data_IF_416460393823
#
_entry.id   IF_416460393823
#
_cell.length_a   1.000
_cell.length_b   1.000
_cell.length_c   1.000
_cell.angle_alpha   90.00
_cell.angle_beta   90.00
_cell.angle_gamma   90.00
#
_symmetry.space_group_name_H-M   'P 1'
#
loop_
_entity.id
_entity.type
_entity.pdbx_description
1 polymer ?
#
# COMPACT_ATOMS: atom_id res chain seq x y z
N UNK A 1 51.66 -26.52 -33.31
CA UNK A 1 50.89 -26.30 -31.85
C UNK A 1 51.32 -24.32 -31.88
N UNK A 2 49.98 -23.87 -32.21
CA UNK A 2 50.64 -22.41 -31.88
C UNK A 2 49.99 -22.19 -30.70
N UNK A 3 50.89 -21.44 -29.78
CA UNK A 3 51.17 -20.94 -28.20
C UNK A 3 51.20 -19.39 -28.24
N UNK A 4 50.19 -18.80 -29.11
CA UNK A 4 49.99 -17.47 -29.18
C UNK A 4 49.00 -16.70 -27.82
N UNK A 5 48.42 -17.33 -27.47
CA UNK A 5 46.80 -16.65 -26.80
C UNK A 5 47.05 -16.33 -25.60
N UNK A 6 47.83 -16.52 -24.33
CA UNK A 6 48.11 -15.86 -23.15
C UNK A 6 49.19 -15.06 -22.85
N UNK A 7 49.19 -14.06 -23.56
CA UNK A 7 50.20 -13.00 -22.78
C UNK A 7 49.91 -11.56 -23.53
N UNK A 8 48.94 -11.59 -23.03
CA UNK A 8 48.18 -10.38 -22.68
C UNK A 8 48.19 -9.62 -20.77
N UNK A 9 49.34 -9.53 -20.89
CA UNK A 9 50.52 -8.98 -19.70
C UNK A 9 48.85 -7.82 -19.10
N UNK A 10 48.27 -8.05 -18.32
CA UNK A 10 48.28 -6.82 -16.91
C UNK A 10 49.65 -5.59 -16.97
N UNK A 11 48.83 -4.38 -17.18
CA UNK A 11 49.48 -3.23 -17.00
C UNK A 11 50.14 -2.42 -18.81
N UNK A 12 49.01 -1.55 -19.58
CA UNK A 12 49.14 -0.45 -19.74
C UNK A 12 47.13 0.34 -19.87
N UNK A 13 47.12 1.36 -19.33
CA UNK A 13 47.45 2.51 -18.02
C UNK A 13 46.40 3.29 -17.64
N UNK A 14 46.42 3.25 -16.01
CA UNK A 14 45.22 3.65 -15.63
C UNK A 14 43.83 4.92 -16.31
N UNK A 15 44.76 5.44 -16.99
CA UNK A 15 44.19 7.11 -17.58
C UNK A 15 42.89 6.52 -18.46
N UNK A 16 43.46 5.30 -19.54
CA UNK A 16 42.47 4.72 -20.57
C UNK A 16 41.03 4.11 -20.16
N UNK A 17 41.32 3.38 -18.81
CA UNK A 17 40.26 2.71 -18.08
C UNK A 17 39.62 4.26 -17.72
N UNK A 18 40.11 4.97 -16.52
CA UNK A 18 39.22 6.34 -16.37
C UNK A 18 38.51 7.20 -17.22
N UNK A 19 38.95 7.51 -18.69
CA UNK A 19 38.55 8.03 -19.79
C UNK A 19 37.01 7.32 -20.56
N UNK A 20 37.61 5.42 -20.11
CA UNK A 20 36.22 4.98 -20.30
C UNK A 20 35.27 4.87 -19.57
N UNK A 21 35.33 4.64 -18.67
CA UNK A 21 34.42 4.74 -17.42
C UNK A 21 34.00 6.56 -17.19
N UNK A 22 34.32 7.23 -17.34
CA UNK A 22 34.23 8.80 -17.41
C UNK A 22 33.13 8.88 -18.82
N UNK A 23 33.42 8.58 -20.08
CA UNK A 23 32.58 8.67 -21.23
C UNK A 23 30.96 7.45 -20.98
N UNK A 24 31.34 6.77 -20.36
CA UNK A 24 30.07 5.74 -19.79
C UNK A 24 29.20 6.34 -19.01
N UNK A 25 29.31 7.13 -18.03
CA UNK A 25 29.23 7.62 -17.09
C UNK A 25 28.06 9.01 -17.48
N UNK A 26 29.09 9.89 -18.48
CA UNK A 26 28.41 11.00 -19.12
C UNK A 26 26.96 10.24 -20.06
N UNK A 27 27.64 9.29 -20.62
CA UNK A 27 26.34 8.80 -21.37
C UNK A 27 25.27 8.00 -20.99
N UNK A 28 25.41 7.36 -20.31
CA UNK A 28 24.28 7.03 -18.69
C UNK A 28 23.70 8.36 -18.31
N UNK A 29 23.79 9.50 -18.07
CA UNK A 29 23.34 10.38 -17.42
C UNK A 29 22.21 11.29 -18.41
N UNK A 30 22.96 11.00 -19.96
CA UNK A 30 22.01 11.92 -20.76
C UNK A 30 20.88 10.88 -21.07
N UNK A 31 21.70 9.43 -21.28
CA UNK A 31 20.12 8.62 -21.53
C UNK A 31 19.07 8.82 -20.43
N UNK A 32 19.76 8.90 -19.44
CA UNK A 32 18.48 8.86 -18.07
C UNK A 32 18.19 10.18 -18.37
N UNK A 33 18.32 11.37 -18.82
CA UNK A 33 17.60 12.86 -19.15
C UNK A 33 16.43 12.33 -19.95
N UNK A 34 16.71 11.59 -21.45
CA UNK A 34 15.91 11.31 -22.50
C UNK A 34 15.05 10.30 -22.02
N UNK A 35 15.08 9.35 -21.17
CA UNK A 35 14.05 8.93 -20.18
C UNK A 35 13.01 9.39 -19.60
N UNK A 36 13.61 10.28 -18.88
CA UNK A 36 12.79 11.29 -17.66
C UNK A 36 12.22 12.16 -18.85
N UNK A 37 12.54 12.64 -19.92
CA UNK A 37 11.57 13.57 -20.86
C UNK A 37 10.84 12.42 -21.67
N UNK A 38 11.28 11.31 -21.89
CA UNK A 38 10.21 9.79 -22.73
C UNK A 38 9.16 10.03 -21.79
N UNK A 39 9.54 10.49 -20.50
CA UNK A 39 8.12 10.03 -19.20
C UNK A 39 7.02 11.06 -18.89
N UNK A 40 7.62 12.34 -18.98
CA UNK A 40 7.33 13.36 -18.77
C UNK A 40 6.26 13.55 -19.82
N UNK A 41 5.86 13.16 -21.29
CA UNK A 41 5.25 13.16 -21.87
C UNK A 41 4.28 12.08 -22.31
N UNK A 42 3.75 11.50 -21.25
CA UNK A 42 2.70 10.78 -20.71
C UNK A 42 2.12 11.70 -19.93
N UNK A 43 1.21 12.57 -21.17
CA UNK A 43 0.32 13.54 -20.18
C UNK A 43 -0.92 12.52 -19.59
N UNK A 44 -0.99 12.71 -18.32
CA UNK A 44 -2.14 12.14 -17.64
C UNK A 44 -3.19 13.18 -17.44
N UNK A 45 -3.51 14.19 -18.42
CA UNK A 45 -4.53 14.91 -18.16
C UNK A 45 -5.78 14.45 -19.41
N UNK A 46 -6.39 13.60 -19.04
CA UNK A 46 -8.03 13.79 -19.44
C UNK A 46 -8.60 12.42 -18.82
N UNK A 47 -9.14 12.29 -17.73
CA UNK A 47 -10.54 11.75 -17.39
C UNK A 47 -10.96 12.26 -16.12
N UNK A 48 -12.35 12.86 -16.24
CA UNK A 48 -12.69 13.47 -14.99
C UNK A 48 -14.38 13.91 -15.50
N UNK A 49 -15.38 13.49 -14.79
CA UNK A 49 -15.95 11.92 -15.24
C UNK A 49 -17.60 11.94 -15.34
N UNK A 50 -18.14 10.90 -15.34
CA UNK A 50 -19.37 11.32 -15.84
C UNK A 50 -20.13 10.24 -14.87
N UNK A 51 -21.15 11.56 -14.31
CA UNK A 51 -21.88 10.63 -12.78
C UNK A 51 -23.50 9.95 -13.81
N UNK A 52 -23.35 9.06 -13.44
CA UNK A 52 -24.58 8.41 -13.19
C UNK A 52 -25.07 7.37 -12.44
N UNK A 53 -26.19 6.97 -11.59
CA UNK A 53 -26.40 5.86 -10.96
C UNK A 53 -25.55 5.10 -9.96
N UNK A 54 -26.09 4.54 -9.10
CA UNK A 54 -26.12 3.90 -7.68
C UNK A 54 -26.82 2.88 -8.32
N UNK A 55 -25.16 1.86 -8.28
CA UNK A 55 -25.59 0.52 -7.94
C UNK A 55 -24.29 -0.15 -8.07
N UNK A 56 -23.03 -0.11 -6.45
CA UNK A 56 -22.12 -0.69 -6.35
C UNK A 56 -22.14 -2.37 -7.11
N UNK A 57 -22.54 -2.50 -8.21
CA UNK A 57 -21.86 -4.14 -8.76
C UNK A 57 -22.22 -3.69 -10.30
N UNK A 58 -20.87 -3.20 -11.11
CA UNK A 58 -21.17 -3.76 -12.53
C UNK A 58 -20.87 -5.27 -12.82
N UNK A 59 -21.96 -6.27 -12.74
CA UNK A 59 -21.46 -7.63 -13.27
C UNK A 59 -20.44 -7.44 -14.74
N UNK A 60 -19.33 -8.05 -14.86
CA UNK A 60 -18.29 -7.84 -15.29
C UNK A 60 -17.71 -9.23 -15.83
N UNK A 61 -18.94 -10.05 -16.32
CA UNK A 61 -17.86 -11.40 -16.59
C UNK A 61 -17.67 -10.88 -18.10
N UNK A 62 -16.72 -11.06 -18.38
CA UNK A 62 -15.78 -11.44 -19.36
C UNK A 62 -14.19 -11.73 -19.30
N UNK A 63 -13.52 -12.82 -19.72
CA UNK A 63 -12.33 -13.05 -19.43
C UNK A 63 -12.07 -12.82 -21.02
N UNK A 64 -11.02 -12.07 -21.48
CA UNK A 64 -10.04 -12.17 -22.74
C UNK A 64 -9.23 -10.65 -22.46
N UNK A 65 -7.93 -10.82 -22.70
CA UNK A 65 -6.98 -10.16 -23.33
C UNK A 65 -6.85 -8.43 -23.45
N UNK A 66 -5.79 -8.48 -22.77
CA UNK A 66 -4.70 -7.54 -23.69
C UNK A 66 -3.08 -7.06 -22.40
N UNK A 67 -2.92 -8.17 -22.12
CA UNK A 67 -1.55 -8.39 -21.83
C UNK A 67 -0.40 -8.21 -22.57
N UNK A 68 0.30 -7.06 -22.79
CA UNK A 68 0.94 -6.45 -23.42
C UNK A 68 2.10 -6.42 -22.28
N UNK A 69 3.02 -7.52 -22.61
CA UNK A 69 4.23 -7.23 -21.56
C UNK A 69 5.22 -6.40 -21.63
N UNK A 70 5.73 -5.33 -20.19
CA UNK A 70 7.06 -5.64 -20.41
C UNK A 70 7.58 -5.98 -19.16
N UNK A 71 8.29 -6.89 -18.98
CA UNK A 71 8.75 -7.97 -18.50
C UNK A 71 10.00 -7.12 -17.64
N UNK A 72 10.10 -7.18 -16.28
CA UNK A 72 11.75 -7.28 -15.62
C UNK A 72 11.43 -7.48 -14.13
N UNK A 73 11.28 -8.57 -13.67
CA UNK A 73 11.67 -9.16 -12.42
C UNK A 73 10.60 -9.01 -11.33
N UNK A 74 9.09 -8.88 -11.53
CA UNK A 74 8.09 -8.59 -10.80
C UNK A 74 6.48 -9.51 -10.86
N UNK A 75 6.41 -10.39 -10.78
CA UNK A 75 5.28 -11.03 -11.56
C UNK A 75 4.98 -12.46 -10.88
N UNK A 76 5.03 -12.76 -9.34
CA UNK A 76 4.44 -13.92 -9.43
C UNK A 76 3.72 -13.52 -7.79
N UNK A 77 3.50 -12.36 -7.23
CA UNK A 77 2.95 -11.85 -6.41
C UNK A 77 1.14 -11.14 -6.95
N UNK A 78 1.82 -10.80 -7.99
CA UNK A 78 0.77 -9.91 -8.72
C UNK A 78 -0.55 -10.37 -8.74
N UNK A 79 -1.06 -11.38 -9.52
CA UNK A 79 -2.61 -12.11 -9.43
C UNK A 79 -3.06 -12.47 -8.16
N UNK A 80 -2.15 -12.88 -6.91
CA UNK A 80 -2.90 -13.22 -5.68
C UNK A 80 -3.48 -11.72 -4.85
N UNK A 81 -2.80 -10.62 -5.22
CA UNK A 81 -2.86 -9.57 -4.42
C UNK A 81 -4.26 -8.53 -5.10
N UNK A 82 -4.32 -8.98 -5.78
CA UNK A 82 -5.56 -8.45 -7.36
C UNK A 82 -6.73 -9.17 -6.67
N UNK A 83 -7.03 -10.32 -6.30
CA UNK A 83 -7.96 -11.13 -6.06
C UNK A 83 -8.36 -10.74 -4.67
N UNK A 84 -7.04 -10.81 -3.45
CA UNK A 84 -7.26 -10.36 -2.36
C UNK A 84 -8.11 -9.18 -1.89
N UNK A 85 -7.73 -8.13 -2.00
CA UNK A 85 -7.86 -6.86 -2.28
C UNK A 85 -9.78 -7.21 -2.39
N UNK A 86 -10.32 -7.52 -3.82
CA UNK A 86 -11.16 -8.00 -4.01
C UNK A 86 -12.27 -8.55 -3.06
N UNK A 87 -11.77 -9.98 -2.75
CA UNK A 87 -12.00 -10.18 -1.56
C UNK A 87 -12.57 -9.65 -0.20
N UNK A 88 -11.20 -9.02 0.48
CA UNK A 88 -11.50 -8.28 1.23
C UNK A 88 -12.93 -7.15 1.31
N UNK A 89 -12.68 -6.58 0.29
CA UNK A 89 -13.47 -5.23 -0.12
C UNK A 89 -15.22 -6.32 -0.23
N UNK A 90 -15.19 -7.35 -0.91
CA UNK A 90 -16.47 -7.50 -1.18
C UNK A 90 -17.33 -8.18 0.29
N UNK A 91 -16.07 -8.47 0.94
CA UNK A 91 -16.25 -9.42 2.35
C UNK A 91 -17.25 -8.18 3.02
N UNK A 92 -16.49 -6.92 3.48
CA UNK A 92 -16.48 -5.70 4.19
C UNK A 92 -17.95 -5.51 3.43
N UNK A 93 -18.22 -5.38 2.13
CA UNK A 93 -19.28 -4.53 1.47
C UNK A 93 -20.90 -5.39 2.16
N UNK A 94 -20.52 -6.73 2.06
CA UNK A 94 -21.15 -7.61 2.62
C UNK A 94 -22.10 -7.22 3.58
N UNK A 95 -21.40 -7.24 4.72
CA UNK A 95 -21.23 -7.04 6.01
C UNK A 95 -21.77 -5.08 6.48
N UNK A 96 -21.84 -4.44 5.13
CA UNK A 96 -21.86 -3.07 5.71
C UNK A 96 -21.12 -2.27 6.53
N UNK A 97 -20.02 -2.87 6.32
CA UNK A 97 -18.87 -2.01 7.08
C UNK A 97 -17.95 -1.13 6.07
N UNK A 98 -18.44 -1.33 5.09
CA UNK A 98 -17.69 -0.65 3.96
C UNK A 98 -18.79 0.21 2.65
N UNK A 99 -18.96 1.01 2.17
CA UNK A 99 -19.60 1.94 1.10
C UNK A 99 -18.89 2.50 -0.09
N UNK A 100 -19.25 2.78 -1.05
CA UNK A 100 -18.70 3.13 -2.62
C UNK A 100 -18.00 4.26 -2.22
N UNK A 101 -18.52 5.29 -1.25
CA UNK A 101 -19.04 6.96 -1.01
C UNK A 101 -18.01 7.02 -0.34
N UNK A 102 -17.09 6.02 0.74
CA UNK A 102 -15.75 6.37 1.58
C UNK A 102 -14.91 6.76 0.91
N UNK A 103 -14.49 7.86 2.08
CA UNK A 103 -13.50 8.08 1.55
C UNK A 103 -11.79 6.76 1.54
N UNK A 104 -11.48 6.16 1.19
CA UNK A 104 -10.74 5.55 0.93
C UNK A 104 -9.56 5.48 0.62
N UNK A 105 -8.55 4.72 2.14
CA UNK A 105 -6.96 4.87 1.88
C UNK A 105 -6.63 3.13 1.85
N UNK A 106 -5.29 2.91 1.07
CA UNK A 106 -4.60 2.11 1.11
C UNK A 106 -3.51 2.39 1.56
N UNK A 107 -2.87 1.41 2.14
CA UNK A 107 -1.41 1.59 2.97
C UNK A 107 -0.81 0.25 2.93
N UNK A 108 0.44 0.19 2.31
CA UNK A 108 1.37 -0.53 1.92
C UNK A 108 1.80 -1.35 0.76
N UNK A 109 2.30 -2.29 0.62
CA UNK A 109 2.54 -3.24 -0.54
C UNK A 109 0.83 -3.65 -0.87
N UNK A 110 1.05 -3.17 -2.25
CA UNK A 110 0.41 -3.40 -3.34
C UNK A 110 -1.02 -2.55 -3.34
N UNK A 111 -0.89 -1.28 -2.35
CA UNK A 111 -2.24 -0.12 -2.82
C UNK A 111 -2.23 0.46 -3.91
N UNK A 112 -1.10 0.75 -5.08
CA UNK A 112 -1.55 0.90 -6.19
C UNK A 112 -2.47 -0.07 -7.04
N UNK A 113 -2.27 -1.69 -6.64
CA UNK A 113 -2.96 -2.34 -7.35
C UNK A 113 -5.06 -2.03 -6.68
N UNK A 114 -4.59 -2.12 -5.07
CA UNK A 114 -5.75 -2.32 -4.36
C UNK A 114 -6.67 -0.66 -5.12
N UNK A 115 -5.72 -0.03 -5.08
CA UNK A 115 -6.73 1.49 -5.67
C UNK A 115 -7.35 1.30 -7.22
N UNK A 116 -6.82 0.56 -8.07
CA UNK A 116 -7.40 0.64 -9.24
C UNK A 116 -8.54 -0.40 -9.16
N UNK A 117 -8.14 -0.98 -8.24
CA UNK A 117 -9.75 -2.48 -8.03
C UNK A 117 -11.14 -1.98 -7.70
N UNK A 118 -10.64 -1.03 -6.71
CA UNK A 118 -11.67 -0.44 -5.74
C UNK A 118 -12.19 0.70 -6.44
N UNK A 119 -11.69 1.12 -7.50
CA UNK A 119 -11.67 2.12 -8.72
C UNK A 119 -13.11 1.78 -9.69
N UNK A 120 -12.61 0.01 -9.68
CA UNK A 120 -13.17 -0.76 -10.47
C UNK A 120 -14.58 -1.20 -9.73
N UNK A 121 -14.77 -1.26 -8.68
CA UNK A 121 -15.68 -1.35 -8.08
C UNK A 121 -16.57 -0.08 -7.69
N UNK A 122 -16.12 0.76 -8.36
CA UNK A 122 -17.27 1.47 -7.88
C UNK A 122 -16.98 2.83 -6.85
N UNK A 123 -15.59 2.37 -6.21
CA UNK A 123 -15.38 3.52 -5.08
C UNK A 123 -15.00 5.08 -5.54
N UNK A 124 -15.54 6.27 -5.65
CA UNK A 124 -15.42 7.82 -5.61
C UNK A 124 -14.47 8.02 -5.42
N UNK A 125 -13.58 7.96 -4.14
CA UNK A 125 -12.59 8.09 -3.39
C UNK A 125 -11.77 7.65 -2.89
N UNK A 126 -10.24 7.20 -2.97
CA UNK A 126 -9.41 6.63 -2.80
C UNK A 126 -8.07 6.56 -3.44
N UNK A 127 -7.20 6.34 -2.10
CA UNK A 127 -5.94 6.95 -2.08
C UNK A 127 -5.17 5.57 -2.07
N UNK A 128 -3.70 5.17 -2.74
CA UNK A 128 -2.95 4.54 -2.10
C UNK A 128 -1.45 5.24 -1.50
N UNK A 129 -0.74 4.65 -0.81
CA UNK A 129 0.51 5.23 -0.40
C UNK A 129 1.25 3.76 0.17
N UNK A 130 2.02 3.74 -0.84
CA UNK A 130 3.49 2.69 -0.81
C UNK A 130 4.52 3.79 0.09
N UNK A 131 4.84 3.43 1.40
CA UNK A 131 6.06 3.84 2.38
C UNK A 131 6.93 3.04 1.79
N UNK A 132 7.53 3.14 0.70
CA UNK A 132 9.15 2.64 0.16
C UNK A 132 10.28 2.49 1.72
N UNK A 133 10.24 1.56 2.47
CA UNK A 133 11.30 1.72 3.53
C UNK A 133 12.40 2.41 3.32
N UNK A 134 12.14 3.58 3.64
CA UNK A 134 13.39 4.30 4.02
C UNK A 134 13.19 5.03 5.66
N UNK A 135 13.50 4.30 6.57
CA UNK A 135 13.85 4.86 7.48
C UNK A 135 15.36 6.22 7.38
N UNK A 136 14.31 7.44 7.20
CA UNK A 136 15.41 8.56 7.04
C UNK A 136 16.10 8.46 8.86
N UNK A 137 17.66 8.10 8.61
CA UNK A 137 18.32 8.10 9.68
C UNK A 137 18.50 9.11 10.58
N UNK A 138 18.10 10.66 10.20
CA UNK A 138 18.37 12.07 10.47
C UNK A 138 16.89 12.57 11.58
N UNK A 139 15.88 11.61 11.41
CA UNK A 139 14.61 11.60 12.42
C UNK A 139 14.70 10.63 13.50
N UNK A 140 14.82 11.24 15.23
CA UNK A 140 14.75 10.72 16.12
C UNK A 140 13.40 10.24 16.14
N UNK A 141 12.50 10.14 15.58
CA UNK A 141 11.14 9.48 15.55
C UNK A 141 10.94 8.21 14.76
N UNK A 142 11.15 7.04 15.25
CA UNK A 142 10.77 5.98 14.46
C UNK A 142 8.89 6.04 14.38
N UNK A 143 8.51 6.79 13.44
CA UNK A 143 7.29 6.45 13.55
C UNK A 143 6.70 6.44 11.83
N UNK A 144 5.57 5.44 11.85
CA UNK A 144 5.22 5.32 10.99
C UNK A 144 4.03 6.39 10.82
N UNK A 145 4.62 7.40 10.11
CA UNK A 145 3.83 8.64 10.20
C UNK A 145 3.42 8.76 8.44
N UNK A 146 2.22 8.84 8.30
CA UNK A 146 1.31 9.21 7.00
C UNK A 146 1.32 10.97 6.84
N UNK A 147 1.27 11.08 5.70
CA UNK A 147 1.36 12.34 5.23
C UNK A 147 -0.29 13.23 5.23
N UNK A 148 -0.82 12.46 6.02
CA UNK A 148 -2.45 12.56 5.58
C UNK A 148 -2.70 13.70 7.49
N UNK A 149 -4.48 14.11 7.72
CA UNK A 149 -4.34 15.23 8.30
C UNK A 149 -5.23 14.22 9.24
N UNK A 150 -5.45 14.22 10.26
CA UNK A 150 -6.35 13.40 11.49
C UNK A 150 -7.82 13.31 10.79
N UNK A 151 -7.81 12.40 11.35
CA UNK A 151 -9.97 11.50 11.26
C UNK A 151 -9.83 12.05 9.01
N UNK A 152 -9.32 11.70 8.35
CA UNK A 152 -9.39 12.43 7.02
C UNK A 152 -10.10 10.73 6.11
N UNK A 153 -10.18 9.96 6.50
CA UNK A 153 -10.85 8.48 6.14
C UNK A 153 -11.62 8.03 6.33
N UNK A 154 -12.72 7.54 5.77
CA UNK A 154 -13.33 7.07 6.59
C UNK A 154 -13.97 5.42 6.79
N UNK A 155 -12.70 4.98 5.86
CA UNK A 155 -12.02 3.57 5.61
C UNK A 155 -10.58 3.39 5.21
N UNK A 156 -9.70 2.51 5.93
CA UNK A 156 -8.16 1.85 5.75
C UNK A 156 -7.89 0.76 5.68
N UNK A 157 -7.74 0.58 4.34
CA UNK A 157 -7.00 -1.04 3.95
C UNK A 157 -5.15 -1.26 4.55
N UNK A 158 -4.85 -1.90 5.16
CA UNK A 158 -3.36 -2.21 5.43
C UNK A 158 -3.03 -3.85 4.90
N UNK A 159 -1.69 -3.65 4.49
CA UNK A 159 -1.02 -5.39 4.08
C UNK A 159 -0.22 -5.28 4.36
N UNK A 160 0.37 -4.04 5.06
CA UNK A 160 2.08 -3.91 5.78
C UNK A 160 2.22 -4.44 7.45
N UNK A 161 1.24 -5.32 8.26
CA UNK A 161 1.07 -5.44 9.73
C UNK A 161 1.94 -6.30 10.15
N UNK A 162 2.94 -7.05 9.07
CA UNK A 162 3.53 -8.73 9.28
C UNK A 162 5.13 -7.75 8.64
N UNK A 163 4.84 -6.77 7.45
CA UNK A 163 6.45 -6.38 7.29
C UNK A 163 6.80 -5.21 7.72
N UNK A 164 5.93 -4.22 8.63
CA UNK A 164 6.67 -3.03 9.75
C UNK A 164 7.62 -4.10 10.27
N UNK A 165 8.60 -2.61 10.90
CA UNK A 165 9.55 -3.43 12.27
C UNK A 165 8.94 -3.40 13.64
N UNK A 166 7.76 -2.25 13.52
CA UNK A 166 7.15 -1.77 14.59
C UNK A 166 5.44 -2.13 14.68
N UNK A 167 4.63 -2.86 14.80
CA UNK A 167 3.48 -2.84 14.02
C UNK A 167 2.51 -2.04 14.67
N UNK A 168 2.95 -1.64 16.00
CA UNK A 168 2.41 -0.51 16.86
C UNK A 168 2.07 0.68 16.55
N UNK A 169 3.00 1.28 15.11
CA UNK A 169 3.16 2.66 14.35
C UNK A 169 2.12 2.57 13.73
N UNK A 170 2.57 1.53 12.78
CA UNK A 170 1.22 1.06 11.86
C UNK A 170 -0.49 1.25 12.42
N UNK A 171 -0.30 0.61 13.37
CA UNK A 171 -1.94 0.57 13.99
C UNK A 171 -2.58 1.83 14.49
N UNK A 172 -1.82 2.44 15.10
CA UNK A 172 -2.03 4.01 15.76
C UNK A 172 -1.92 4.80 14.72
N UNK A 173 -1.46 4.67 13.46
CA UNK A 173 -1.09 5.82 12.40
C UNK A 173 -2.44 5.82 11.51
N UNK A 174 -2.97 4.13 11.29
CA UNK A 174 -4.24 3.58 10.72
C UNK A 174 -5.48 4.42 11.79
N UNK A 175 -5.28 4.61 12.73
CA UNK A 175 -6.07 4.87 13.83
C UNK A 175 -6.29 6.57 13.72
N UNK A 176 -5.40 7.31 14.20
CA UNK A 176 -4.82 8.57 13.49
C UNK A 176 -5.71 8.99 12.03
N UNK A 177 -6.04 8.52 11.56
CA UNK A 177 -5.82 8.74 10.52
C UNK A 177 -7.57 8.63 9.68
N UNK A 178 -7.62 7.92 10.88
CA UNK A 178 -9.93 7.52 10.39
C UNK A 178 -10.34 8.38 11.42
N UNK A 179 -11.34 8.82 10.32
CA UNK A 179 -12.61 9.56 11.54
C UNK A 179 -13.59 8.66 12.28
N UNK A 180 -14.04 9.40 13.44
CA UNK A 180 -14.75 8.70 14.47
C UNK A 180 -15.83 7.89 13.23
N UNK A 181 -16.51 6.30 14.00
CA UNK A 181 -16.67 5.77 13.25
C UNK A 181 -16.43 4.77 12.15
N UNK A 182 -15.13 5.49 11.61
CA UNK A 182 -14.29 5.31 10.39
C UNK A 182 -14.22 3.48 11.04
N UNK A 183 -13.74 2.59 9.92
CA UNK A 183 -13.28 1.23 9.54
C UNK A 183 -11.89 1.16 9.22
N UNK A 184 -11.15 0.22 10.07
CA UNK A 184 -10.09 0.01 9.59
C UNK A 184 -9.77 -1.28 9.47
N UNK A 185 -8.75 -2.22 8.62
CA UNK A 185 -8.97 -3.04 8.22
C UNK A 185 -7.39 -3.78 7.82
N UNK A 186 -6.79 -4.68 8.56
CA UNK A 186 -5.57 -4.75 8.42
C UNK A 186 -5.42 -6.13 8.55
N UNK A 187 -4.55 -6.93 7.31
CA UNK A 187 -3.99 -7.65 6.79
C UNK A 187 -3.16 -8.51 7.65
N UNK A 188 -3.23 -9.44 8.20
CA UNK A 188 -2.00 -10.15 8.99
C UNK A 188 -1.91 -11.47 8.75
N UNK A 189 -0.17 -11.85 8.40
CA UNK A 189 -0.10 -13.21 8.30
C UNK A 189 -0.42 -13.87 9.27
N UNK A 190 -0.83 -15.11 9.09
CA UNK A 190 -1.35 -16.55 9.85
C UNK A 190 0.01 -17.20 9.58
N UNK A 191 0.42 -17.65 10.45
CA UNK A 191 1.32 -18.83 10.96
C UNK A 191 0.48 -20.47 10.34
N UNK A 192 -0.72 -20.82 10.79
CA UNK A 192 -1.11 -21.51 10.40
C UNK A 192 -2.66 -21.62 10.07
N UNK A 193 -3.16 -22.82 9.24
CA UNK A 193 -5.36 -22.55 8.83
C UNK A 193 -5.80 -23.20 10.65
N UNK A 194 -5.29 -22.93 11.53
CA UNK A 194 -5.85 -23.21 11.98
C UNK A 194 -7.11 -22.06 13.14
N UNK A 195 -7.72 -22.25 13.69
CA UNK A 195 -8.49 -21.52 14.35
C UNK A 195 -8.38 -21.08 15.29
N UNK A 196 -7.31 -20.87 16.14
CA UNK A 196 -6.61 -20.65 17.50
C UNK A 196 -5.22 -19.22 16.59
N UNK A 197 -5.53 -19.09 15.18
CA UNK A 197 -4.75 -18.27 14.52
C UNK A 197 -5.48 -16.62 14.36
N UNK A 198 -6.94 -17.12 14.22
CA UNK A 198 -7.36 -15.80 14.16
C UNK A 198 -7.53 -15.26 15.84
N UNK A 199 -7.14 -15.82 16.75
CA UNK A 199 -7.05 -15.07 17.64
C UNK A 199 -5.66 -14.36 18.29
N UNK A 200 -4.63 -15.25 17.57
CA UNK A 200 -3.33 -14.68 17.59
C UNK A 200 -3.09 -13.47 16.33
N UNK A 201 -4.12 -13.26 15.74
CA UNK A 201 -4.22 -11.99 15.14
C UNK A 201 -4.87 -11.15 15.72
N UNK A 202 -5.78 -10.99 16.07
CA UNK A 202 -6.17 -10.32 16.48
C UNK A 202 -5.91 -9.59 18.09
N UNK A 203 -5.41 -10.11 18.80
CA UNK A 203 -5.09 -9.98 20.05
C UNK A 203 -4.23 -8.81 20.22
N UNK A 204 -2.79 -8.84 19.46
CA UNK A 204 -2.37 -8.25 18.89
C UNK A 204 -2.67 -6.76 18.69
N UNK A 205 -3.63 -6.97 18.06
CA UNK A 205 -4.24 -5.59 17.06
C UNK A 205 -4.63 -5.24 18.24
N UNK A 206 -6.18 -5.49 18.93
CA UNK A 206 -6.45 -5.31 19.62
C UNK A 206 -5.86 -4.43 21.29
N UNK A 207 -4.64 -5.11 21.29
CA UNK A 207 -4.19 -4.19 22.41
C UNK A 207 -3.34 -2.88 22.25
N UNK A 208 -3.34 -2.70 20.88
CA UNK A 208 -2.25 -1.99 20.29
C UNK A 208 -3.49 -0.08 20.45
N UNK A 209 -5.09 -0.62 19.87
CA UNK A 209 -5.57 0.21 19.61
C UNK A 209 -6.13 1.06 20.94
N UNK A 210 -6.00 2.30 20.61
CA UNK A 210 -6.67 3.29 21.85
C UNK A 210 -8.09 3.99 21.78
N UNK A 211 -8.48 4.37 20.82
CA UNK A 211 -9.82 4.97 20.77
C UNK A 211 -10.77 3.73 20.02
N UNK A 212 -10.19 2.63 19.66
CA UNK A 212 -11.01 1.79 18.33
C UNK A 212 -11.34 0.17 19.17
N UNK A 213 -12.11 -0.47 18.74
CA UNK A 213 -12.03 -1.57 18.96
C UNK A 213 -12.47 -2.69 18.06
N UNK A 214 -11.76 -4.23 17.97
CA UNK A 214 -12.28 -4.83 16.80
C UNK A 214 -13.63 -5.27 16.93
N UNK A 215 -14.10 -5.18 15.64
CA UNK A 215 -15.06 -5.70 15.12
C UNK A 215 -15.66 -6.97 14.97
N UNK A 216 -14.57 -7.40 13.72
CA UNK A 216 -14.74 -8.50 12.88
C UNK A 216 -13.41 -9.04 12.70
N UNK A 217 -13.46 -10.06 12.82
CA UNK A 217 -11.72 -10.98 12.46
C UNK A 217 -12.61 -11.95 11.29
N UNK A 218 -11.36 -12.30 10.18
CA UNK A 218 -12.01 -13.73 9.35
C UNK A 218 -10.85 -13.91 8.54
N UNK A 219 -10.66 -15.20 8.17
CA UNK A 219 -9.69 -15.83 7.39
C UNK A 219 -10.25 -15.81 5.86
N UNK A 220 -9.24 -14.70 5.10
CA UNK A 220 -10.08 -14.73 3.86
C UNK A 220 -8.69 -15.32 2.55
N UNK A 221 -7.85 -16.13 2.67
CA UNK A 221 -7.03 -16.88 2.03
C UNK A 221 -5.93 -17.81 3.35
N UNK A 222 -5.30 -18.66 2.43
CA UNK A 222 -4.12 -19.40 2.76
C UNK A 222 -3.17 -19.14 3.24
N UNK A 223 -3.21 -17.98 4.46
CA UNK A 223 -2.03 -17.48 5.23
C UNK A 223 -2.15 -16.23 5.32
N UNK A 224 -3.32 -16.03 5.17
CA UNK A 224 -3.89 -14.32 5.50
C UNK A 224 -5.40 -14.35 6.69
N UNK A 225 -5.29 -13.62 7.96
CA UNK A 225 -5.86 -12.88 9.20
C UNK A 225 -6.49 -11.94 8.39
N UNK A 226 -7.60 -11.11 8.21
CA UNK A 226 -8.55 -10.18 8.15
C UNK A 226 -8.83 -9.82 9.27
N UNK A 227 -8.37 -8.38 10.18
CA UNK A 227 -8.72 -7.73 11.27
C UNK A 227 -9.74 -6.67 11.32
N UNK A 228 -10.68 -6.07 11.53
CA UNK A 228 -11.35 -5.35 11.34
C UNK A 228 -11.50 -4.71 12.99
N UNK A 229 -11.71 -3.17 12.65
CA UNK A 229 -11.65 -2.93 13.54
C UNK A 229 -12.43 -1.11 13.48
N UNK A 230 -13.36 -0.74 14.50
CA UNK A 230 -14.00 0.79 14.17
C UNK A 230 -13.79 1.71 15.38
N UNK A 231 -13.13 2.81 14.86
CA UNK A 231 -13.13 3.61 15.43
C UNK A 231 -13.97 4.72 16.62
N UNK A 232 -14.07 4.54 17.77
CA UNK A 232 -15.23 4.80 18.64
C UNK A 232 -15.59 6.29 18.46
N UNK A 233 -16.76 7.00 18.54
CA UNK A 233 -17.12 8.03 18.40
C UNK A 233 -16.62 9.00 19.48
N UNK A 234 -15.61 9.98 18.92
CA UNK A 234 -15.37 11.08 20.18
C UNK A 234 -15.87 12.22 20.30
N UNK A 235 -16.03 11.91 21.15
CA UNK A 235 -17.11 13.48 21.67
C UNK A 235 -16.48 14.31 22.13
N UNK A 236 -16.03 15.40 21.49
CA UNK A 236 -15.09 16.58 21.68
C UNK A 236 -15.81 17.39 22.37
N UNK A 237 -16.14 16.90 23.56
CA UNK A 237 -16.81 18.42 24.69
C UNK A 237 -16.28 18.33 25.81
N UNK A 238 -15.09 17.76 25.97
CA UNK A 238 -13.97 18.33 27.11
C UNK A 238 -12.95 18.59 27.31
N UNK A 239 -13.07 19.69 26.73
CA UNK A 239 -11.33 21.06 27.15
C UNK A 239 -12.28 22.53 27.43
N UNK A 240 -13.27 22.87 27.98
CA UNK A 240 -13.56 23.86 28.00
C UNK A 240 -14.50 24.20 29.23
N UNK A 241 -14.23 23.28 30.78
CA UNK A 241 -14.73 23.73 31.85
C UNK A 241 -13.47 24.47 32.81
N UNK A 242 -13.70 25.50 32.66
CA UNK A 242 -12.76 26.34 33.85
C UNK A 242 -13.16 25.83 35.44
N UNK A 243 -12.82 26.53 35.73
CA UNK A 243 -13.00 26.03 37.40
C UNK A 243 -13.52 27.18 38.15
N UNK A 244 -14.93 26.97 38.54
CA UNK A 244 -15.50 27.64 39.25
C UNK A 244 -14.57 29.10 39.83
N UNK A 245 -14.93 30.12 40.30
CA UNK A 245 -14.32 31.28 41.23
C UNK A 245 -14.68 30.88 42.39
#
# INVERSE_FOLDING_TARGET
MDTKLLKFQILRGSILWRVFFRSIMLAATISTVALFRALSDFDLGNLVPIANNFNCFADSDNPSSNFFQNRFWVNMDREKDVNLTMNVVTELMGKQFLNCEANTLCVGEGSSMAVKEMKQLGFSTVSGVYTNRFFTLNMKRIVYELDYQDSSFDFVLSRDLDKVSVPAFLVLEVERVLKPNGIGALLVGATSSHHNDLIRSATPVSSLLRSSSVVHVDAIDDGLNLVVFKKRYENVTTFFQSPPT
#
